data_IF_726202163313
#
_entry.id   IF_726202163313
#
_cell.length_a   1.000
_cell.length_b   1.000
_cell.length_c   1.000
_cell.angle_alpha   90.00
_cell.angle_beta   90.00
_cell.angle_gamma   90.00
#
_symmetry.space_group_name_H-M   'P 1'
#
loop_
_entity.id
_entity.type
_entity.pdbx_description
1 polymer ?
#
# COMPACT_ATOMS: atom_id res chain seq x y z
N UNK A 1 10.80 0.20 -4.93
CA UNK A 1 9.73 -0.02 -4.62
C UNK A 1 8.57 1.10 -4.87
N UNK A 2 8.29 1.79 -5.80
CA UNK A 2 7.56 2.50 -6.11
C UNK A 2 6.78 1.72 -7.39
N UNK A 3 8.10 2.00 -8.20
CA UNK A 3 7.45 0.83 -9.37
C UNK A 3 6.65 0.10 -9.27
N UNK A 4 6.58 -0.77 -8.58
CA UNK A 4 6.04 -2.04 -7.72
C UNK A 4 4.42 -1.11 -7.33
N UNK A 5 4.32 -0.93 -6.59
CA UNK A 5 2.98 0.04 -6.49
C UNK A 5 2.35 0.49 -7.88
N UNK A 6 3.39 1.30 -8.69
CA UNK A 6 2.57 2.52 -10.01
C UNK A 6 1.83 1.10 -10.42
N UNK A 7 2.85 0.05 -10.80
CA UNK A 7 2.17 -0.97 -11.74
C UNK A 7 1.05 -2.03 -10.98
N UNK A 8 1.06 -2.19 -9.84
CA UNK A 8 -0.59 -2.38 -9.61
C UNK A 8 -1.39 -1.63 -9.16
N UNK A 9 -1.26 -0.22 -8.94
CA UNK A 9 -2.15 0.42 -9.64
C UNK A 9 -2.62 0.84 -10.87
N UNK A 10 -1.87 0.39 -11.62
CA UNK A 10 -2.24 0.25 -13.01
C UNK A 10 -3.13 -1.20 -13.80
N UNK A 11 -3.50 -2.28 -13.05
CA UNK A 11 -4.00 -2.92 -12.59
C UNK A 11 -5.52 -2.65 -12.08
N UNK A 12 -5.30 -1.90 -11.15
CA UNK A 12 -6.56 -1.56 -10.21
C UNK A 12 -7.66 -0.78 -11.52
N UNK A 13 -6.61 0.53 -11.88
CA UNK A 13 -7.12 1.01 -12.54
C UNK A 13 -7.89 0.37 -14.26
N UNK A 14 -7.10 -0.10 -14.32
CA UNK A 14 -7.49 -1.06 -15.85
C UNK A 14 -9.03 -2.52 -15.64
N UNK A 15 -9.25 -2.05 -14.09
CA UNK A 15 -9.91 -3.43 -13.68
C UNK A 15 -9.68 -4.61 -14.37
N UNK A 16 -8.46 -5.13 -14.25
CA UNK A 16 -7.29 -6.33 -14.66
C UNK A 16 -7.64 -7.23 -13.48
N UNK A 17 -8.39 -8.17 -13.11
CA UNK A 17 -8.63 -8.43 -12.37
C UNK A 17 -7.66 -10.21 -12.27
N UNK A 18 -7.46 -10.30 -13.58
CA UNK A 18 -6.80 -11.41 -13.54
C UNK A 18 -5.40 -11.54 -13.17
N UNK A 19 -4.63 -10.16 -12.83
CA UNK A 19 -3.26 -9.73 -12.06
C UNK A 19 -3.22 -10.07 -10.80
N UNK A 20 -4.01 -10.77 -10.40
CA UNK A 20 -4.39 -10.10 -8.78
C UNK A 20 -3.22 -10.89 -8.08
N UNK A 21 -2.93 -12.19 -8.63
CA UNK A 21 -1.74 -13.35 -7.58
C UNK A 21 -0.39 -12.35 -7.94
N UNK A 22 -0.57 -11.93 -9.47
CA UNK A 22 1.44 -10.93 -9.36
C UNK A 22 1.06 -9.61 -8.61
N UNK A 23 -0.01 -9.04 -8.93
CA UNK A 23 -0.41 -7.69 -7.67
C UNK A 23 0.21 -7.83 -6.20
N UNK A 24 -0.10 -8.99 -5.90
CA UNK A 24 -0.13 -9.51 -4.31
C UNK A 24 1.63 -9.43 -3.92
N UNK A 25 2.60 -9.97 -4.38
CA UNK A 25 3.86 -10.25 -4.97
C UNK A 25 4.51 -9.18 -4.77
N UNK A 26 3.90 -7.88 -6.19
CA UNK A 26 4.47 -7.11 -6.12
C UNK A 26 3.99 -5.73 -4.84
N UNK A 27 2.98 -6.14 -4.73
CA UNK A 27 2.45 -5.15 -2.61
C UNK A 27 4.01 -5.18 -1.82
N UNK A 28 3.78 -6.55 -1.65
CA UNK A 28 5.01 -7.41 -0.78
C UNK A 28 6.56 -6.84 -1.25
N UNK A 29 6.96 -6.87 -2.21
CA UNK A 29 8.08 -6.08 -2.23
C UNK A 29 8.14 -4.64 -2.23
N UNK A 30 6.87 -4.12 -2.50
CA UNK A 30 6.81 -2.55 -2.16
C UNK A 30 6.60 -1.76 -0.98
N UNK A 31 5.89 -2.99 -0.42
CA UNK A 31 5.93 -2.84 1.41
C UNK A 31 7.39 -2.48 1.92
N UNK A 32 7.82 -3.99 2.12
CA UNK A 32 9.18 -4.21 2.36
C UNK A 32 10.51 -2.99 2.28
N UNK A 33 10.10 -2.61 0.87
CA UNK A 33 10.97 -1.44 0.22
C UNK A 33 10.73 -0.24 0.65
N UNK A 34 9.67 0.23 1.29
CA UNK A 34 9.52 1.40 1.82
C UNK A 34 9.67 1.08 3.30
N UNK A 35 9.39 0.16 4.01
CA UNK A 35 9.76 0.03 5.57
C UNK A 35 11.04 -0.10 6.14
N UNK A 36 12.01 -0.17 5.00
CA UNK A 36 13.61 -0.41 4.74
C UNK A 36 14.08 0.71 4.49
N UNK A 37 13.27 2.14 3.27
CA UNK A 37 13.49 3.31 3.19
C UNK A 37 12.77 4.34 4.56
N UNK A 38 12.23 3.80 4.64
CA UNK A 38 11.63 5.07 5.85
C UNK A 38 11.78 4.33 7.28
N UNK A 39 12.25 3.17 7.73
CA UNK A 39 12.46 2.65 8.82
C UNK A 39 11.23 1.92 9.37
N UNK A 40 11.52 0.83 10.45
CA UNK A 40 10.36 -0.12 10.72
C UNK A 40 10.08 1.00 11.70
N UNK A 41 8.14 0.77 11.76
CA UNK A 41 7.36 1.80 12.46
C UNK A 41 7.55 3.02 11.55
N UNK A 42 8.27 3.52 10.78
CA UNK A 42 8.43 5.03 10.10
C UNK A 42 8.89 5.96 11.30
N UNK A 43 9.95 4.98 11.91
CA UNK A 43 10.65 5.81 12.37
C UNK A 43 11.89 6.97 12.28
N UNK A 44 12.13 6.86 10.96
CA UNK A 44 12.91 7.90 10.14
C UNK A 44 11.59 9.10 9.52
N UNK A 45 10.25 8.68 9.56
CA UNK A 45 9.22 10.01 9.24
C UNK A 45 8.86 10.86 10.06
N UNK A 46 9.20 10.44 11.35
CA UNK A 46 8.72 11.82 12.52
C UNK A 46 10.42 13.02 11.97
N UNK A 47 11.46 13.37 11.50
CA UNK A 47 12.40 13.80 11.29
C UNK A 47 12.05 14.94 10.09
N UNK A 48 11.64 14.82 9.36
CA UNK A 48 11.28 15.35 7.99
C UNK A 48 9.90 16.09 7.36
N UNK A 49 9.40 16.88 9.10
CA UNK A 49 8.36 17.40 8.27
C UNK A 49 7.99 17.96 7.20
N UNK A 50 8.30 17.97 5.81
CA UNK A 50 8.13 17.87 4.48
C UNK A 50 7.88 17.09 3.71
N UNK A 51 8.32 15.90 4.35
CA UNK A 51 8.51 14.62 3.47
C UNK A 51 7.08 14.06 3.90
N UNK A 52 6.20 14.56 4.96
CA UNK A 52 5.07 13.82 5.93
C UNK A 52 4.18 13.42 5.21
N UNK A 53 3.33 14.54 4.42
CA UNK A 53 2.53 14.52 3.37
C UNK A 53 2.25 13.65 2.01
N UNK A 54 3.52 13.80 1.33
CA UNK A 54 3.78 12.69 0.73
C UNK A 54 4.26 11.61 0.72
N UNK A 55 4.74 10.94 1.80
CA UNK A 55 4.67 9.71 2.38
C UNK A 55 3.15 8.67 3.12
N UNK A 56 2.95 9.61 3.84
CA UNK A 56 1.26 9.51 3.78
C UNK A 56 0.57 9.14 2.94
N UNK A 57 0.28 9.66 2.02
CA UNK A 57 -0.02 9.33 0.79
C UNK A 57 0.07 8.25 0.09
N UNK A 58 1.41 7.89 0.25
CA UNK A 58 2.31 6.94 -0.62
C UNK A 58 1.65 5.66 0.41
N UNK A 59 1.67 5.38 1.55
CA UNK A 59 1.34 4.58 2.52
C UNK A 59 -0.59 3.91 2.64
N UNK A 60 -1.43 5.15 2.30
CA UNK A 60 -2.67 5.21 2.09
C UNK A 60 -3.03 4.27 0.31
N UNK A 61 -2.13 4.90 -0.42
CA UNK A 61 -2.06 3.82 -1.65
C UNK A 61 -1.71 2.58 -1.78
N UNK A 62 -0.46 2.10 -1.01
CA UNK A 62 -0.24 1.02 -0.57
C UNK A 62 -1.24 -0.22 -0.11
N UNK A 63 -1.64 0.10 0.98
CA UNK A 63 -2.53 -0.01 2.36
C UNK A 63 -4.28 -0.38 1.48
N UNK A 64 -4.65 0.54 0.60
CA UNK A 64 -5.76 0.50 -0.43
C UNK A 64 -5.98 -1.21 -1.27
N UNK A 65 -4.26 -1.06 -1.74
CA UNK A 65 -4.12 -1.79 -2.95
C UNK A 65 -4.30 -2.95 -2.29
N UNK A 66 -3.15 -3.41 -1.11
CA UNK A 66 -3.27 -4.32 -0.20
C UNK A 66 -4.64 -4.88 0.40
N UNK A 67 -5.68 -3.68 0.50
CA UNK A 67 -6.76 -4.20 1.05
C UNK A 67 -7.64 -4.61 0.12
N UNK A 68 -7.94 -4.56 -1.41
CA UNK A 68 -8.19 -4.78 -2.38
C UNK A 68 -7.73 -6.18 -3.27
N UNK A 69 -6.48 -6.84 -3.03
CA UNK A 69 -5.89 -7.91 -3.53
C UNK A 69 -6.14 -8.94 -2.17
N UNK A 70 -6.46 -8.56 -1.20
CA UNK A 70 -7.09 -9.24 -0.30
C UNK A 70 -8.38 -9.67 0.11
N UNK A 71 -9.70 -8.55 -0.39
CA UNK A 71 -10.38 -8.62 -0.85
C UNK A 71 -10.90 -9.82 -1.73
N UNK A 72 -10.12 -9.86 -3.19
CA UNK A 72 -10.54 -10.39 -3.89
C UNK A 72 -9.94 -11.46 -3.63
N UNK A 73 -8.51 -12.28 -3.17
CA UNK A 73 -8.58 -13.79 -2.38
C UNK A 73 -9.26 -14.42 -1.45
N UNK A 74 -10.47 -13.68 -1.22
CA UNK A 74 -11.48 -13.80 -0.15
C UNK A 74 -10.93 -14.05 1.51
N UNK A 75 -9.80 -13.00 1.78
CA UNK A 75 -9.46 -12.80 3.19
C UNK A 75 -9.99 -11.51 3.31
N UNK A 76 -11.08 -11.63 4.12
CA UNK A 76 -12.06 -10.28 4.26
C UNK A 76 -11.40 -9.61 5.36
N UNK A 77 -10.83 -10.39 6.61
CA UNK A 77 -10.17 -9.91 7.74
C UNK A 77 -9.25 -9.59 7.35
N UNK A 78 -8.19 -9.57 6.50
CA UNK A 78 -7.11 -8.83 6.02
C UNK A 78 -7.38 -7.88 5.54
N UNK A 79 -8.03 -7.59 4.17
CA UNK A 79 -9.17 -6.47 3.43
C UNK A 79 -9.67 -6.03 4.43
N UNK A 80 -10.37 -5.92 5.41
CA UNK A 80 -10.88 -4.58 6.21
C UNK A 80 -9.73 -4.34 7.19
N UNK A 81 -8.85 -4.78 7.81
CA UNK A 81 -7.56 -4.46 8.42
C UNK A 81 -6.91 -3.20 7.71
N UNK A 82 -6.63 -3.74 6.50
CA UNK A 82 -5.61 -3.33 5.13
C UNK A 82 -6.42 -1.72 5.11
N UNK A 83 -7.79 -1.77 4.95
CA UNK A 83 -8.33 -0.71 4.19
C UNK A 83 -9.04 0.48 5.04
N UNK A 84 -9.26 -0.30 6.80
CA UNK A 84 -9.00 0.48 7.71
C UNK A 84 -8.62 1.56 7.65
N UNK A 85 -7.05 0.98 8.05
CA UNK A 85 -5.55 1.43 7.92
C UNK A 85 -5.52 2.67 7.21
N UNK A 86 -5.65 1.85 6.04
CA UNK A 86 -5.56 3.43 4.59
C UNK A 86 -6.65 4.77 4.58
N UNK A 87 -7.99 4.09 5.29
CA UNK A 87 -8.89 5.32 5.54
C UNK A 87 -8.35 6.02 6.67
N UNK A 88 -7.49 5.44 7.73
CA UNK A 88 -6.93 6.25 9.18
C UNK A 88 -5.84 7.49 8.47
N UNK A 89 -5.32 6.87 7.71
CA UNK A 89 -4.25 7.93 7.28
C UNK A 89 -4.47 8.40 6.33
N UNK A 90 -5.23 8.84 5.23
CA UNK A 90 -6.31 9.36 4.77
C UNK A 90 -6.74 10.20 5.53
N UNK A 91 -7.26 10.43 7.05
CA UNK A 91 -7.77 11.39 7.58
C UNK A 91 -7.03 12.77 8.51
N UNK A 92 -5.55 11.95 8.51
CA UNK A 92 -4.30 12.59 9.06
C UNK A 92 -4.08 13.53 7.42
#
# INVERSE_FOLDING_TARGET
>A
PMLQLDIVWCYFMLRDVSRLEVAGARLNKARVGFELSHGKDSTRFRLLQAARHADLALYVRLELLEGVVAYYNGNTEKARGSLSSAQSKYMQ
#
